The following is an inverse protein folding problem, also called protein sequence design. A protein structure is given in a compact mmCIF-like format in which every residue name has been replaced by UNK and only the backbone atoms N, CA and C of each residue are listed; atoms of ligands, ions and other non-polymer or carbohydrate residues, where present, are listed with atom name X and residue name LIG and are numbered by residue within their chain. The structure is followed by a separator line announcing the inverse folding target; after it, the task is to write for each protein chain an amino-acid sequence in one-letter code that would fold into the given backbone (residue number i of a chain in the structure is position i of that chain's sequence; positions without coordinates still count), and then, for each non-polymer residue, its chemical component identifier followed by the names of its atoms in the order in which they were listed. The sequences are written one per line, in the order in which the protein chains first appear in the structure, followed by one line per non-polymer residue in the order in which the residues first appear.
data_IF_616863742869
#
_entry.id   IF_616863742869
#
_cell.length_a   1.000
_cell.length_b   1.000
_cell.length_c   1.000
_cell.angle_alpha   90.00
_cell.angle_beta   90.00
_cell.angle_gamma   90.00
#
_symmetry.space_group_name_H-M   'P 1'
#
loop_
_entity.id
_entity.type
_entity.pdbx_description
1 polymer ?
#
# COMPACT_ATOMS: atom_id res chain seq x y z
N UNK A 1 62.63 7.31 -32.40
CA UNK A 1 61.32 7.18 -32.76
C UNK A 1 60.47 5.90 -32.93
N UNK A 2 59.54 5.80 -32.11
CA UNK A 2 58.93 4.29 -31.86
C UNK A 2 58.09 3.63 -32.72
N UNK A 3 58.18 2.78 -33.57
CA UNK A 3 56.89 1.55 -33.93
C UNK A 3 56.21 1.08 -32.73
N UNK A 4 54.63 1.33 -32.70
CA UNK A 4 54.22 0.71 -32.48
C UNK A 4 53.15 0.19 -32.74
N UNK A 5 52.76 -1.48 -32.52
CA UNK A 5 51.47 -2.23 -33.74
C UNK A 5 50.30 -2.14 -33.23
N UNK A 6 49.69 -1.37 -33.89
CA UNK A 6 47.75 -1.34 -33.82
C UNK A 6 47.43 -2.41 -33.56
N UNK A 7 47.10 -2.87 -32.22
CA UNK A 7 46.07 -4.20 -31.83
C UNK A 7 44.33 -3.30 -32.53
N UNK A 8 44.40 -4.67 -33.23
CA UNK A 8 42.74 -4.71 -33.55
C UNK A 8 42.39 -5.18 -32.32
N UNK A 9 40.85 -4.34 -32.16
CA UNK A 9 40.34 -4.65 -31.43
C UNK A 9 39.25 -5.82 -31.98
N UNK A 10 39.45 -6.78 -31.19
CA UNK A 10 38.99 -8.76 -31.01
C UNK A 10 37.79 -8.38 -30.20
N UNK A 11 36.30 -8.11 -31.36
CA UNK A 11 35.08 -7.94 -30.79
C UNK A 11 34.87 -9.50 -30.30
N UNK A 12 34.48 -9.59 -28.96
CA UNK A 12 34.23 -10.68 -27.56
C UNK A 12 32.79 -10.66 -28.28
N UNK A 13 32.25 -12.20 -28.87
CA UNK A 13 31.47 -12.41 -28.90
C UNK A 13 29.91 -11.93 -27.64
N UNK A 14 29.21 -11.34 -27.90
CA UNK A 14 28.09 -11.65 -27.17
C UNK A 14 27.90 -12.99 -26.39
N UNK A 15 27.89 -13.27 -24.97
CA UNK A 15 27.42 -14.98 -24.63
C UNK A 15 26.10 -15.28 -25.12
N UNK A 16 26.22 -16.40 -25.52
CA UNK A 16 24.21 -16.68 -26.03
C UNK A 16 23.96 -16.94 -24.71
N UNK A 17 22.05 -16.74 -24.53
CA UNK A 17 21.30 -16.35 -23.90
C UNK A 17 21.50 -17.46 -22.42
N UNK A 18 21.45 -18.48 -22.47
CA UNK A 18 22.17 -19.81 -21.69
C UNK A 18 23.57 -19.01 -20.86
N UNK A 19 24.16 -18.55 -21.40
CA UNK A 19 25.57 -18.19 -20.25
C UNK A 19 25.09 -16.70 -19.62
N UNK A 20 24.28 -16.06 -20.21
CA UNK A 20 23.61 -14.68 -19.37
C UNK A 20 23.25 -15.35 -18.53
N UNK A 21 22.15 -16.26 -18.13
CA UNK A 21 21.42 -16.79 -17.20
C UNK A 21 22.20 -17.59 -15.96
N UNK A 22 23.83 -18.02 -16.73
CA UNK A 22 24.43 -18.59 -15.26
C UNK A 22 25.69 -17.32 -14.63
N UNK A 23 24.51 -15.99 -14.44
CA UNK A 23 25.15 -14.84 -13.32
C UNK A 23 24.67 -15.79 -12.13
N UNK A 24 25.81 -16.08 -11.59
CA UNK A 24 25.82 -16.46 -10.17
C UNK A 24 24.87 -16.42 -9.01
N UNK A 25 23.87 -17.12 -8.25
CA UNK A 25 22.67 -16.37 -7.97
C UNK A 25 22.88 -16.07 -6.47
N UNK A 26 22.90 -14.65 -6.39
CA UNK A 26 23.47 -13.66 -5.85
C UNK A 26 22.67 -13.90 -3.98
N UNK A 27 21.91 -14.56 -4.17
CA UNK A 27 21.06 -14.80 -2.68
C UNK A 27 20.37 -16.34 -2.70
N UNK A 28 20.42 -16.73 -1.36
CA UNK A 28 20.00 -17.88 -1.10
C UNK A 28 18.41 -18.44 -1.79
N UNK A 29 17.93 -17.55 -1.82
CA UNK A 29 16.49 -18.02 -1.89
C UNK A 29 16.13 -17.77 -3.61
N UNK A 30 17.25 -17.57 -4.82
CA UNK A 30 17.25 -17.50 -5.95
C UNK A 30 17.41 -19.21 -6.66
N UNK A 31 16.50 -19.01 -7.21
CA UNK A 31 16.80 -20.47 -7.92
C UNK A 31 17.75 -20.54 -9.27
N UNK A 32 18.21 -21.07 -9.51
CA UNK A 32 18.85 -21.94 -10.31
C UNK A 32 18.36 -22.27 -11.15
N UNK A 33 18.66 -22.19 -12.79
CA UNK A 33 17.81 -23.28 -13.83
C UNK A 33 17.51 -24.58 -13.70
N UNK A 34 18.85 -25.67 -13.15
CA UNK A 34 18.72 -27.04 -12.75
C UNK A 34 17.69 -27.14 -11.34
N UNK A 35 17.33 -26.56 -10.87
CA UNK A 35 16.86 -26.62 -9.08
C UNK A 35 15.36 -26.22 -9.65
N UNK A 36 14.98 -25.69 -10.86
CA UNK A 36 13.14 -25.33 -11.09
C UNK A 36 12.56 -26.60 -11.96
N UNK A 37 11.85 -27.34 -11.51
CA UNK A 37 10.85 -28.39 -11.96
C UNK A 37 9.20 -27.87 -12.24
N UNK A 38 8.50 -27.18 -10.78
CA UNK A 38 7.29 -26.47 -10.89
C UNK A 38 7.41 -25.35 -10.00
N UNK A 39 6.71 -24.14 -11.02
CA UNK A 39 6.74 -22.75 -10.73
C UNK A 39 5.54 -22.81 -10.41
N UNK A 40 5.04 -21.80 -9.11
CA UNK A 40 3.62 -21.12 -8.87
C UNK A 40 3.85 -19.51 -9.60
N UNK A 41 3.37 -19.45 -10.64
CA UNK A 41 3.27 -18.19 -11.29
C UNK A 41 2.21 -16.98 -10.52
N UNK A 42 2.55 -15.91 -9.87
CA UNK A 42 1.54 -14.91 -9.31
C UNK A 42 1.38 -14.49 -10.64
N UNK A 43 0.24 -14.63 -11.63
CA UNK A 43 -0.44 -14.19 -12.87
C UNK A 43 -1.92 -13.41 -12.43
N UNK A 44 -1.59 -11.72 -13.13
CA UNK A 44 -2.83 -11.06 -13.76
C UNK A 44 -3.44 -10.88 -14.64
N UNK A 45 -3.01 -11.93 -15.32
CA UNK A 45 -3.51 -12.13 -16.65
C UNK A 45 -3.14 -10.59 -17.97
N UNK A 46 -2.51 -9.88 -17.56
CA UNK A 46 -1.72 -8.67 -18.39
C UNK A 46 -0.64 -9.43 -19.13
N UNK A 47 0.02 -8.67 -19.99
CA UNK A 47 0.49 -8.96 -21.06
C UNK A 47 2.02 -10.28 -20.43
N UNK A 48 2.39 -8.81 -19.26
CA UNK A 48 3.82 -9.32 -19.08
C UNK A 48 3.92 -10.70 -18.32
N UNK A 49 2.84 -10.26 -17.06
CA UNK A 49 2.55 -12.19 -16.64
C UNK A 49 2.11 -13.29 -17.87
N UNK A 50 1.77 -12.82 -18.99
CA UNK A 50 1.44 -14.04 -20.22
C UNK A 50 2.64 -14.03 -20.63
N UNK A 51 3.57 -12.91 -20.53
CA UNK A 51 4.73 -13.67 -21.46
C UNK A 51 6.05 -14.54 -20.24
N UNK A 52 6.15 -13.85 -19.24
CA UNK A 52 6.24 -15.25 -18.07
C UNK A 52 6.10 -16.15 -18.06
N UNK A 53 4.80 -16.35 -18.18
CA UNK A 53 4.15 -17.79 -17.99
C UNK A 53 4.90 -18.64 -19.61
N UNK A 54 5.12 -18.04 -20.79
CA UNK A 54 5.46 -18.91 -21.71
C UNK A 54 7.09 -18.78 -21.70
N UNK A 55 7.69 -17.39 -21.13
CA UNK A 55 9.18 -17.79 -20.72
C UNK A 55 9.84 -18.40 -19.60
N UNK A 56 9.06 -18.79 -18.31
CA UNK A 56 9.45 -19.52 -17.67
C UNK A 56 9.41 -21.10 -18.51
N UNK A 57 8.80 -21.09 -19.24
CA UNK A 57 8.46 -22.80 -19.88
C UNK A 57 9.72 -22.67 -20.91
N UNK A 58 9.85 -21.67 -21.73
CA UNK A 58 11.08 -21.82 -22.77
C UNK A 58 12.40 -21.99 -21.85
N UNK A 59 12.85 -20.85 -20.87
CA UNK A 59 14.20 -21.16 -20.17
C UNK A 59 14.33 -22.27 -19.09
N UNK A 60 13.64 -22.64 -18.26
CA UNK A 60 13.57 -23.55 -17.48
C UNK A 60 13.28 -24.70 -17.83
N UNK A 61 12.05 -24.84 -18.91
CA UNK A 61 11.39 -26.23 -19.05
C UNK A 61 10.35 -26.73 -18.14
N UNK A 62 10.13 -26.19 -17.24
CA UNK A 62 9.25 -25.99 -16.08
C UNK A 62 7.69 -25.67 -16.11
N UNK A 63 7.00 -26.87 -15.70
CA UNK A 63 5.98 -26.60 -15.40
C UNK A 63 5.06 -25.55 -14.85
N UNK A 64 4.19 -24.74 -15.14
CA UNK A 64 3.83 -23.42 -15.02
C UNK A 64 2.41 -23.85 -14.29
N UNK A 65 2.05 -23.25 -13.02
CA UNK A 65 0.80 -23.45 -12.34
C UNK A 65 0.59 -21.49 -11.97
N UNK A 66 -0.22 -21.11 -12.47
CA UNK A 66 -0.64 -19.78 -12.01
C UNK A 66 -1.76 -19.68 -10.60
N UNK A 67 -1.37 -18.81 -10.39
CA UNK A 67 -2.02 -17.96 -9.07
C UNK A 67 -2.71 -16.43 -9.00
N UNK A 68 -3.94 -16.56 -9.17
CA UNK A 68 -4.83 -15.18 -9.34
C UNK A 68 -5.36 -15.16 -8.17
N UNK A 69 -5.06 -13.81 -7.66
CA UNK A 69 -5.87 -13.22 -5.82
C UNK A 69 -6.65 -12.26 -6.51
N UNK A 70 -7.87 -12.42 -6.03
CA UNK A 70 -8.90 -11.38 -6.13
C UNK A 70 -8.81 -10.57 -4.47
N UNK A 71 -8.64 -9.28 -4.50
CA UNK A 71 -8.13 -8.19 -3.42
C UNK A 71 -9.49 -7.39 -3.99
N UNK A 72 -10.28 -7.56 -4.86
CA UNK A 72 -11.39 -6.02 -5.01
C UNK A 72 -10.89 -5.28 -5.76
N UNK A 73 -9.90 -5.84 -7.12
CA UNK A 73 -9.57 -5.28 -8.33
C UNK A 73 -11.15 -4.87 -9.31
N UNK A 74 -10.93 -3.68 -9.47
CA UNK A 74 -12.34 -3.09 -10.26
C UNK A 74 -12.71 -3.86 -11.62
N UNK A 75 -13.52 -4.34 -11.91
CA UNK A 75 -13.60 -4.74 -13.64
C UNK A 75 -13.04 -6.15 -13.92
N UNK A 76 -12.34 -6.86 -12.91
CA UNK A 76 -11.73 -8.05 -13.44
C UNK A 76 -12.29 -9.08 -14.03
N UNK A 77 -12.17 -9.76 -14.64
CA UNK A 77 -12.79 -11.14 -14.99
C UNK A 77 -11.83 -12.18 -15.21
N UNK A 78 -12.24 -12.82 -13.69
CA UNK A 78 -11.32 -13.84 -13.80
C UNK A 78 -11.29 -15.37 -14.18
N UNK A 79 -12.72 -15.38 -14.92
CA UNK A 79 -12.83 -16.28 -15.90
C UNK A 79 -11.36 -16.46 -17.31
N UNK A 80 -11.72 -15.01 -17.48
CA UNK A 80 -10.74 -14.94 -18.88
C UNK A 80 -9.66 -14.58 -18.46
N UNK A 81 -8.91 -14.35 -17.42
CA UNK A 81 -7.57 -14.66 -16.86
C UNK A 81 -7.36 -16.13 -16.71
N UNK A 82 -8.32 -17.17 -16.26
CA UNK A 82 -7.53 -18.21 -16.29
C UNK A 82 -7.90 -18.97 -17.08
N UNK A 83 -8.66 -18.46 -18.11
CA UNK A 83 -8.88 -19.76 -19.22
C UNK A 83 -7.77 -19.30 -20.29
N UNK A 84 -6.67 -17.89 -19.94
CA UNK A 84 -5.78 -17.29 -21.04
C UNK A 84 -4.51 -18.23 -20.00
N UNK A 85 -4.50 -18.19 -18.86
CA UNK A 85 -3.06 -19.01 -18.19
C UNK A 85 -3.48 -20.62 -19.46
N UNK A 86 -4.21 -21.15 -18.92
CA UNK A 86 -4.85 -22.46 -19.60
C UNK A 86 -4.40 -22.44 -20.54
N UNK A 87 -4.86 -21.88 -21.64
CA UNK A 87 -4.21 -21.24 -23.17
C UNK A 87 -2.78 -21.90 -23.72
N UNK A 88 -1.92 -20.63 -22.50
CA UNK A 88 -0.60 -20.72 -22.63
C UNK A 88 0.03 -21.41 -22.31
N UNK A 89 -0.29 -22.95 -21.82
CA UNK A 89 -0.14 -24.05 -21.57
C UNK A 89 0.39 -23.80 -19.63
N UNK A 90 -0.43 -23.26 -18.82
CA UNK A 90 -0.53 -23.42 -17.11
C UNK A 90 -0.71 -24.91 -17.59
N UNK A 91 -0.05 -25.90 -16.39
CA UNK A 91 -0.21 -27.03 -15.87
C UNK A 91 -2.00 -27.70 -14.67
N UNK A 92 -1.96 -25.99 -14.17
CA UNK A 92 -3.00 -25.71 -13.08
C UNK A 92 -3.48 -24.12 -12.75
N UNK A 93 -4.78 -23.79 -12.69
CA UNK A 93 -4.96 -22.31 -12.46
C UNK A 93 -5.85 -22.14 -11.32
N UNK A 94 -5.28 -21.39 -10.29
CA UNK A 94 -5.97 -21.27 -8.86
C UNK A 94 -6.32 -19.52 -9.06
N UNK A 95 -7.60 -18.97 -9.13
CA UNK A 95 -8.31 -18.23 -8.81
C UNK A 95 -8.98 -17.73 -6.72
N UNK A 96 -8.21 -17.17 -6.44
CA UNK A 96 -8.63 -17.07 -4.69
C UNK A 96 -9.38 -15.83 -4.82
N UNK A 97 -10.34 -16.10 -4.19
CA UNK A 97 -10.90 -14.51 -3.50
C UNK A 97 -10.93 -14.20 -2.08
N UNK A 98 -9.68 -13.46 -1.96
CA UNK A 98 -9.21 -13.17 -0.16
C UNK A 98 -9.71 -11.65 0.19
N UNK A 99 -10.86 -11.17 -0.67
CA UNK A 99 -11.74 -9.93 -0.45
C UNK A 99 -11.59 -10.13 1.51
N UNK A 100 -12.35 -10.89 1.68
CA UNK A 100 -12.67 -10.86 3.33
C UNK A 100 -11.26 -11.11 4.37
N UNK A 101 -10.33 -11.20 3.64
CA UNK A 101 -9.48 -12.34 4.47
C UNK A 101 -8.34 -10.84 4.38
N UNK A 102 -8.16 -9.96 3.53
CA UNK A 102 -7.85 -8.61 2.70
C UNK A 102 -7.72 -7.66 3.78
N UNK A 103 -9.65 -7.55 3.44
CA UNK A 103 -10.10 -6.37 4.76
C UNK A 103 -9.97 -6.97 6.44
N UNK A 104 -10.06 -8.06 6.85
CA UNK A 104 -10.08 -8.25 8.10
C UNK A 104 -8.87 -8.34 8.95
N UNK A 105 -7.91 -9.22 7.80
CA UNK A 105 -5.88 -9.03 8.09
C UNK A 105 -5.83 -8.28 8.00
N UNK A 106 -5.80 -7.37 6.93
CA UNK A 106 -4.66 -6.40 6.44
C UNK A 106 -5.20 -4.94 6.59
N UNK A 107 -6.61 -4.50 6.05
CA UNK A 107 -6.49 -3.31 5.63
C UNK A 107 -7.19 -2.84 7.20
N UNK A 108 -7.73 -4.03 8.13
CA UNK A 108 -8.57 -3.56 9.83
C UNK A 108 -7.34 -3.33 10.44
N UNK A 109 -6.13 -3.74 10.74
CA UNK A 109 -4.93 -3.57 11.17
C UNK A 109 -4.68 -2.20 11.23
N UNK A 110 -4.21 -1.49 9.46
CA UNK A 110 -3.96 -0.78 9.18
C UNK A 110 -5.00 0.36 9.38
N UNK A 111 -6.65 0.22 9.52
CA UNK A 111 -7.88 1.54 10.10
C UNK A 111 -6.81 1.55 11.30
N UNK A 112 -6.93 0.82 12.11
CA UNK A 112 -6.47 0.48 14.06
C UNK A 112 -5.38 1.40 13.90
N UNK A 113 -4.25 1.19 12.78
CA UNK A 113 -3.11 2.17 13.04
C UNK A 113 -2.84 3.58 12.52
N UNK A 114 -4.26 4.08 11.69
CA UNK A 114 -4.21 4.91 11.38
C UNK A 114 -2.94 5.25 9.97
N UNK A 115 -2.87 4.09 9.07
CA UNK A 115 -1.47 3.50 8.63
C UNK A 115 -1.51 5.02 7.50
N UNK A 116 -0.52 5.18 7.67
CA UNK A 116 -0.64 6.47 6.25
C UNK A 116 0.93 6.75 6.05
N UNK A 117 1.79 6.35 4.60
CA UNK A 117 3.11 6.61 4.85
C UNK A 117 3.20 7.78 3.91
N UNK A 118 4.48 8.96 4.60
CA UNK A 118 4.60 10.15 3.57
C UNK A 118 3.35 11.24 3.85
N UNK A 119 2.64 10.83 4.46
CA UNK A 119 1.36 11.55 5.12
C UNK A 119 -0.01 11.71 3.98
N UNK A 120 0.19 10.36 2.77
CA UNK A 120 -0.08 10.73 1.74
C UNK A 120 -0.34 9.46 1.02
N UNK A 121 0.00 8.20 1.51
CA UNK A 121 0.26 7.08 1.17
C UNK A 121 -1.43 5.75 2.37
N UNK A 122 -1.90 5.45 1.78
CA UNK A 122 -2.61 4.58 2.66
C UNK A 122 -2.27 2.92 2.42
N UNK A 123 -1.34 2.75 1.84
CA UNK A 123 -0.56 1.38 2.31
C UNK A 123 -1.32 0.63 1.14
N UNK A 124 -2.33 0.52 -0.10
CA UNK A 124 -2.97 -0.46 -0.32
C UNK A 124 -2.29 -1.62 -1.03
N UNK A 125 -1.54 -0.83 -1.88
CA UNK A 125 -0.67 -2.04 -2.64
C UNK A 125 0.52 -3.11 -1.81
N UNK A 126 1.09 -2.48 -1.27
CA UNK A 126 1.82 -2.54 0.85
C UNK A 126 1.16 -3.79 1.36
N UNK A 127 -0.30 -3.17 1.51
CA UNK A 127 -1.22 -3.97 2.55
C UNK A 127 -1.60 -5.69 1.40
N UNK A 128 -1.51 -5.75 0.63
CA UNK A 128 -2.03 -6.67 -0.34
C UNK A 128 -0.68 -7.52 -0.81
N UNK A 129 0.16 -7.24 -1.12
CA UNK A 129 1.53 -8.02 -1.24
C UNK A 129 1.96 -9.43 -0.28
N UNK A 130 2.02 -8.59 1.52
CA UNK A 130 2.22 -9.90 2.17
C UNK A 130 0.90 -10.97 2.25
N UNK A 131 -0.28 -10.26 1.87
CA UNK A 131 -1.05 -11.75 1.44
C UNK A 131 -1.04 -12.54 0.39
N UNK A 132 -0.30 -11.91 -0.89
CA UNK A 132 -0.02 -12.78 -2.11
C UNK A 132 0.50 -13.48 -1.77
N UNK A 133 2.10 -12.97 -0.87
CA UNK A 133 2.79 -13.89 -0.88
C UNK A 133 2.62 -15.21 0.06
N UNK A 134 1.79 -14.71 1.50
CA UNK A 134 1.30 -15.99 1.78
C UNK A 134 0.50 -17.10 1.28
N UNK A 135 -0.29 -16.58 0.94
CA UNK A 135 -1.15 -17.37 -0.66
C UNK A 135 -0.46 -17.94 -1.27
N UNK A 136 0.51 -17.54 -2.08
CA UNK A 136 1.71 -17.78 -2.71
C UNK A 136 1.68 -19.48 -2.52
N UNK A 137 2.69 -19.16 -0.98
CA UNK A 137 3.76 -20.29 -0.11
C UNK A 137 2.57 -21.21 -0.15
N UNK A 138 1.29 -20.81 0.14
CA UNK A 138 0.06 -22.15 0.65
C UNK A 138 -0.38 -22.83 -0.56
N UNK A 139 -0.49 -22.06 -1.97
CA UNK A 139 -0.72 -22.74 -2.72
C UNK A 139 0.31 -23.98 -4.00
N UNK A 140 1.42 -23.05 -3.83
CA UNK A 140 2.69 -23.73 -4.09
C UNK A 140 3.21 -25.25 -2.93
N UNK A 141 2.90 -25.38 -2.18
CA UNK A 141 2.95 -26.31 -1.60
C UNK A 141 1.72 -26.94 -1.90
N UNK A 142 0.81 -26.94 -1.81
CA UNK A 142 -0.59 -27.61 -2.75
C UNK A 142 0.04 -27.93 -3.79
N UNK A 143 0.27 -27.45 -4.96
CA UNK A 143 0.71 -27.89 -6.34
C UNK A 143 2.01 -28.55 -6.58
N UNK A 144 2.74 -28.82 -5.17
CA UNK A 144 4.00 -29.26 -5.30
C UNK A 144 4.96 -28.33 -6.24
N UNK A 145 5.06 -26.85 -5.98
CA UNK A 145 5.39 -26.33 -6.82
C UNK A 145 6.69 -26.64 -6.11
N UNK A 146 8.12 -26.04 -6.45
CA UNK A 146 9.42 -25.88 -5.68
C UNK A 146 9.85 -24.06 -5.61
N UNK A 147 8.78 -23.87 -6.91
CA UNK A 147 9.67 -22.27 -7.18
C UNK A 147 8.38 -21.59 -7.22
N UNK A 148 8.02 -20.21 -6.77
CA UNK A 148 7.54 -19.01 -6.81
C UNK A 148 7.94 -17.99 -7.42
N UNK A 149 6.89 -17.23 -8.76
CA UNK A 149 7.41 -16.56 -9.56
C UNK A 149 6.64 -15.24 -9.72
N UNK A 150 7.62 -13.85 -9.90
CA UNK A 150 6.48 -12.67 -9.74
C UNK A 150 6.98 -11.71 -10.75
N UNK A 151 6.85 -10.73 -10.94
CA UNK A 151 6.65 -9.71 -12.22
C UNK A 151 7.28 -8.55 -11.52
N UNK A 152 7.32 -8.26 -10.10
CA UNK A 152 8.18 -7.49 -9.66
C UNK A 152 9.26 -6.57 -10.46
N UNK A 153 9.45 -5.34 -11.01
CA UNK A 153 10.27 -5.02 -11.31
C UNK A 153 11.58 -4.51 -10.18
N UNK A 154 13.04 -4.70 -10.62
CA UNK A 154 14.16 -4.54 -9.72
C UNK A 154 13.90 -2.88 -8.92
N UNK A 155 13.08 -1.91 -9.42
CA UNK A 155 12.97 -0.48 -8.69
C UNK A 155 12.07 -0.23 -7.73
N UNK A 156 10.97 -1.30 -7.79
CA UNK A 156 10.20 -1.06 -6.52
C UNK A 156 10.27 -1.50 -5.44
N UNK A 157 9.36 -1.52 -4.49
CA UNK A 157 9.17 -1.55 -3.19
C UNK A 157 8.39 -3.41 -3.19
N UNK A 158 7.56 -3.92 -4.25
CA UNK A 158 7.07 -4.72 -4.54
C UNK A 158 7.96 -6.30 -4.29
N UNK A 159 9.35 -6.40 -5.34
CA UNK A 159 10.08 -7.01 -5.14
C UNK A 159 10.23 -7.54 -3.83
N UNK A 160 10.71 -6.24 -2.73
CA UNK A 160 10.80 -6.71 -1.27
C UNK A 160 9.52 -7.37 -0.86
N UNK A 161 9.04 -6.82 -0.66
CA UNK A 161 7.18 -7.61 0.03
C UNK A 161 7.05 -8.66 0.12
N UNK A 162 7.37 -9.30 -1.48
CA UNK A 162 7.26 -10.42 -1.57
C UNK A 162 7.97 -11.31 -1.68
N UNK A 163 9.33 -10.76 -1.72
CA UNK A 163 10.29 -11.82 -1.86
C UNK A 163 10.70 -12.25 0.16
N UNK A 164 10.83 -11.27 0.52
CA UNK A 164 10.87 -11.36 2.04
C UNK A 164 9.78 -11.69 2.90
N UNK A 165 8.52 -11.62 2.45
CA UNK A 165 7.70 -12.84 2.67
C UNK A 165 7.33 -14.42 2.62
N UNK A 166 7.75 -14.46 1.27
CA UNK A 166 8.24 -15.79 0.70
C UNK A 166 9.53 -16.31 1.23
N UNK A 167 10.78 -15.36 1.28
CA UNK A 167 11.71 -15.97 2.40
C UNK A 167 11.63 -16.73 3.36
N UNK A 168 10.52 -15.81 4.57
CA UNK A 168 10.38 -15.51 6.03
C UNK A 168 9.55 -17.05 6.08
N UNK A 169 8.30 -17.17 5.17
CA UNK A 169 7.56 -18.16 5.64
C UNK A 169 7.97 -19.58 4.75
N UNK A 170 8.72 -19.85 3.88
CA UNK A 170 9.08 -21.00 3.34
C UNK A 170 10.49 -20.57 2.56
N UNK A 171 10.93 -21.00 3.56
CA UNK A 171 13.30 -20.32 3.08
C UNK A 171 13.39 -21.67 1.98
N UNK A 172 12.40 -22.56 2.02
CA UNK A 172 12.87 -24.13 1.15
C UNK A 172 12.40 -23.29 -0.33
N UNK A 173 11.55 -23.05 -0.52
CA UNK A 173 10.97 -22.60 -1.82
C UNK A 173 11.46 -21.66 -2.57
N UNK A 174 12.51 -21.59 -3.59
CA UNK A 174 12.95 -20.81 -4.42
C UNK A 174 12.25 -19.67 -5.28
N UNK A 175 12.64 -18.54 -5.56
CA UNK A 175 12.20 -17.42 -6.11
C UNK A 175 12.65 -17.04 -7.71
N UNK A 176 11.96 -16.81 -8.97
CA UNK A 176 12.46 -16.52 -10.30
C UNK A 176 11.61 -14.99 -9.81
N UNK A 177 11.92 -14.01 -10.57
CA UNK A 177 11.64 -12.24 -11.10
C UNK A 177 12.04 -12.58 -12.25
N UNK A 178 11.17 -12.88 -13.43
CA UNK A 178 12.01 -12.58 -14.61
C UNK A 178 11.70 -11.50 -14.87
N UNK A 179 11.18 -10.10 -14.85
CA UNK A 179 11.38 -9.13 -15.16
C UNK A 179 12.59 -8.40 -14.84
N UNK A 180 13.21 -8.93 -13.57
CA UNK A 180 14.62 -8.70 -13.12
C UNK A 180 15.95 -9.04 -13.95
N UNK A 181 15.35 -10.62 -14.17
CA UNK A 181 16.28 -11.64 -14.81
C UNK A 181 16.42 -11.49 -16.88
N UNK A 182 15.47 -10.86 -17.41
CA UNK A 182 15.41 -10.95 -18.96
C UNK A 182 16.14 -10.01 -18.95
N UNK A 183 16.20 -9.57 -20.16
CA UNK A 183 17.05 -8.23 -20.68
C UNK A 183 15.66 -7.23 -21.82
N UNK A 184 14.78 -8.17 -21.89
CA UNK A 184 13.64 -7.92 -23.01
C UNK A 184 12.93 -6.28 -22.43
N UNK A 185 13.04 -5.27 -23.69
CA UNK A 185 12.37 -4.04 -23.02
C UNK A 185 10.74 -4.51 -23.87
N UNK A 186 10.29 -2.93 -23.86
CA UNK A 186 8.36 -3.76 -24.20
C UNK A 186 8.26 -3.74 -25.44
N UNK A 187 8.93 -3.35 -26.59
CA UNK A 187 9.19 -4.34 -28.24
C UNK A 187 9.47 -5.31 -28.19
N UNK A 188 10.53 -6.14 -27.69
CA UNK A 188 11.33 -7.27 -27.39
C UNK A 188 10.12 -8.07 -26.98
N UNK A 189 9.30 -7.68 -25.66
CA UNK A 189 8.19 -7.94 -24.72
C UNK A 189 6.92 -8.37 -25.76
N UNK A 190 6.50 -7.52 -26.60
CA UNK A 190 5.28 -7.57 -27.84
C UNK A 190 6.05 -8.18 -28.87
N UNK A 191 6.90 -8.03 -29.55
CA UNK A 191 7.58 -9.70 -30.76
C UNK A 191 7.79 -11.01 -29.67
N UNK A 192 8.55 -11.16 -29.05
CA UNK A 192 7.99 -12.42 -28.09
C UNK A 192 6.38 -12.67 -28.03
N UNK A 193 5.68 -11.85 -27.27
CA UNK A 193 4.34 -11.99 -27.24
C UNK A 193 3.54 -12.52 -28.82
N UNK A 194 4.20 -11.82 -29.65
CA UNK A 194 3.20 -12.00 -31.43
C UNK A 194 3.94 -13.62 -31.95
N UNK A 195 5.13 -14.06 -31.38
CA UNK A 195 5.71 -15.17 -31.61
C UNK A 195 5.21 -16.58 -30.56
N UNK A 196 5.26 -16.53 -29.60
CA UNK A 196 4.39 -17.44 -28.80
C UNK A 196 2.65 -17.42 -28.90
N UNK A 197 2.02 -16.52 -29.79
CA UNK A 197 0.78 -16.30 -29.92
C UNK A 197 -0.14 -15.60 -28.51
N UNK A 198 0.43 -14.88 -27.96
CA UNK A 198 -0.06 -14.63 -26.51
C UNK A 198 -0.82 -13.09 -27.16
N UNK A 199 -2.43 -12.97 -26.52
CA UNK A 199 -2.90 -11.80 -26.96
C UNK A 199 -2.71 -10.96 -26.24
N UNK A 200 -2.33 -9.94 -26.98
CA UNK A 200 -2.10 -8.47 -27.05
C UNK A 200 -3.46 -7.75 -27.53
N UNK A 201 -4.06 -7.20 -25.95
CA UNK A 201 -5.37 -5.89 -25.61
C UNK A 201 -4.57 -4.56 -26.36
N UNK A 202 -5.49 -3.82 -26.96
CA UNK A 202 -5.35 -2.98 -27.13
C UNK A 202 -4.64 -2.62 -28.56
N UNK A 203 -3.72 -3.03 -29.23
CA UNK A 203 -3.04 -3.11 -30.43
C UNK A 203 -2.42 -1.59 -30.78
N UNK A 204 -2.27 -0.58 -29.83
CA UNK A 204 -1.73 0.65 -29.57
C UNK A 204 -0.24 0.25 -29.14
N UNK A 205 1.10 1.17 -29.44
CA UNK A 205 2.01 1.49 -29.41
C UNK A 205 2.51 2.50 -28.10
N UNK A 206 1.60 2.94 -27.40
CA UNK A 206 2.05 3.43 -26.44
C UNK A 206 0.90 2.69 -25.07
N UNK A 207 1.90 2.51 -23.94
CA UNK A 207 2.18 1.66 -22.70
C UNK A 207 0.77 2.28 -22.14
N UNK A 208 0.10 2.14 -21.38
CA UNK A 208 -1.41 2.50 -20.52
C UNK A 208 -0.18 2.99 -19.52
N UNK A 209 -0.75 3.74 -18.35
CA UNK A 209 -0.25 4.03 -16.69
C UNK A 209 -0.07 2.76 -16.51
N UNK A 210 1.08 2.65 -15.90
CA UNK A 210 1.08 1.30 -15.13
C UNK A 210 0.16 1.84 -13.44
N UNK A 211 -0.51 0.25 -13.12
CA UNK A 211 -2.06 0.38 -12.81
C UNK A 211 -1.60 -0.73 -11.31
N UNK A 212 -2.33 -0.06 -10.63
CA UNK A 212 -2.42 -1.45 -9.34
C UNK A 212 -3.35 -1.06 -8.69
N UNK A 213 -4.25 -1.60 -8.27
CA UNK A 213 -5.52 -1.14 -7.78
C UNK A 213 -6.31 -2.56 -6.75
N UNK A 214 -6.88 -2.04 -5.74
CA UNK A 214 -7.87 -3.25 -4.90
C UNK A 214 -8.60 -2.71 -4.31
N UNK A 215 -9.61 -3.16 -3.61
CA UNK A 215 -10.51 -2.94 -2.75
C UNK A 215 -10.09 -1.68 -2.12
N UNK A 216 -8.84 -1.15 -1.79
CA UNK A 216 -8.60 -0.47 -0.93
C UNK A 216 -8.25 1.02 -1.56
N UNK A 217 -7.68 1.07 -2.60
CA UNK A 217 -7.14 2.12 -3.10
C UNK A 217 -6.36 1.82 -4.28
N UNK A 218 -5.84 2.53 -5.29
CA UNK A 218 -5.24 2.77 -6.59
C UNK A 218 -4.11 3.33 -7.57
N UNK A 219 -3.06 3.23 -7.63
CA UNK A 219 -2.08 3.86 -8.08
C UNK A 219 -2.31 3.93 -9.57
N UNK A 220 -1.60 5.01 -9.98
CA UNK A 220 -0.79 5.17 -11.29
C UNK A 220 0.14 5.99 -11.18
N UNK A 221 1.09 5.44 -12.15
CA UNK A 221 3.04 5.66 -12.29
C UNK A 221 3.23 5.51 -13.90
N UNK A 222 4.17 6.37 -14.70
CA UNK A 222 4.67 6.33 -15.45
C UNK A 222 3.96 7.72 -16.30
N UNK A 223 4.44 8.10 -17.61
CA UNK A 223 4.17 8.53 -18.40
C UNK A 223 4.35 10.08 -18.13
N UNK A 224 3.61 11.10 -17.92
CA UNK A 224 3.81 12.17 -17.64
C UNK A 224 3.72 12.43 -16.32
N UNK A 225 4.14 12.00 -15.36
CA UNK A 225 3.67 11.85 -13.86
C UNK A 225 4.77 11.66 -13.50
N UNK A 226 6.25 11.31 -14.14
CA UNK A 226 7.09 10.95 -13.99
C UNK A 226 7.95 12.78 -13.99
N UNK A 227 6.99 13.57 -14.67
CA UNK A 227 7.82 14.55 -14.77
C UNK A 227 7.26 16.04 -13.99
N UNK A 228 8.11 16.36 -12.89
CA UNK A 228 7.19 16.82 -11.67
C UNK A 228 6.59 18.16 -12.06
N UNK A 229 7.46 19.10 -12.97
CA UNK A 229 7.06 20.35 -13.57
C UNK A 229 5.33 20.45 -14.22
N UNK A 230 5.06 18.75 -14.83
CA UNK A 230 3.70 18.55 -15.02
C UNK A 230 2.48 18.60 -14.27
N UNK A 231 1.63 19.25 -14.40
CA UNK A 231 0.30 19.06 -13.51
C UNK A 231 0.21 17.81 -13.92
N UNK A 232 -1.21 17.06 -13.14
CA UNK A 232 -1.17 15.87 -13.34
C UNK A 232 -2.71 16.12 -14.77
N UNK A 233 -3.02 15.73 -15.77
CA UNK A 233 -4.15 15.31 -16.34
C UNK A 233 -4.75 14.79 -15.86
N UNK A 234 -5.77 14.67 -16.21
CA UNK A 234 -7.35 14.02 -15.89
C UNK A 234 -7.62 12.74 -16.35
N UNK A 235 -6.76 12.47 -17.23
CA UNK A 235 -6.37 11.00 -18.22
C UNK A 235 -5.94 9.86 -17.04
N UNK A 236 -5.47 10.22 -16.24
CA UNK A 236 -4.90 9.28 -14.78
C UNK A 236 -5.79 8.45 -13.89
N UNK A 237 -7.22 9.69 -13.58
CA UNK A 237 -8.04 9.43 -13.31
C UNK A 237 -9.13 8.68 -13.43
N UNK A 238 -9.58 7.30 -12.71
CA UNK A 238 -10.25 6.07 -13.44
C UNK A 238 -11.29 5.57 -12.59
N UNK A 239 -11.23 6.42 -10.93
CA UNK A 239 -12.01 5.48 -10.27
C UNK A 239 -12.85 7.18 -9.98
N UNK A 240 -12.31 7.70 -9.22
CA UNK A 240 -12.49 8.78 -8.63
C UNK A 240 -13.20 10.08 -9.65
N UNK A 241 -14.25 10.05 -9.59
CA UNK A 241 -15.07 11.15 -10.21
C UNK A 241 -14.04 12.61 -10.24
N UNK A 242 -13.86 13.57 -11.17
CA UNK A 242 -12.75 14.64 -11.16
C UNK A 242 -13.55 15.86 -9.88
N UNK A 243 -12.68 16.48 -9.26
CA UNK A 243 -13.75 17.65 -8.19
C UNK A 243 -14.72 18.07 -8.68
N UNK A 244 -14.16 18.97 -10.00
CA UNK A 244 -14.92 20.07 -10.45
C UNK A 244 -16.55 19.31 -11.31
N UNK A 245 -16.69 17.99 -11.55
CA UNK A 245 -17.43 17.33 -12.14
C UNK A 245 -18.38 16.76 -11.08
N UNK A 246 -17.88 16.46 -9.97
CA UNK A 246 -18.55 15.98 -8.37
C UNK A 246 -19.37 16.72 -8.23
N UNK A 247 -20.79 16.12 -7.88
CA UNK A 247 -21.84 16.73 -7.32
C UNK A 247 -22.03 17.88 -6.53
N UNK A 248 -22.97 19.28 -7.22
CA UNK A 248 -22.88 20.64 -6.29
C UNK A 248 -23.68 20.72 -5.14
N UNK A 249 -24.00 19.50 -4.70
CA UNK A 249 -24.83 19.02 -3.94
C UNK A 249 -23.63 18.39 -2.36
N UNK A 250 -23.42 18.85 -1.38
CA UNK A 250 -23.05 18.21 -0.16
C UNK A 250 -23.34 16.89 0.45
N UNK A 251 -23.00 15.78 0.78
CA UNK A 251 -23.32 14.67 1.43
C UNK A 251 -22.64 14.85 2.88
N UNK A 252 -24.01 14.48 3.38
CA UNK A 252 -23.31 14.15 4.68
C UNK A 252 -23.44 12.74 4.87
N UNK A 253 -22.36 11.99 5.88
CA UNK A 253 -22.06 10.73 6.20
C UNK A 253 -21.95 10.30 7.29
N UNK A 254 -22.86 9.35 8.01
CA UNK A 254 -22.08 8.64 9.40
C UNK A 254 -21.39 7.40 9.11
N UNK A 255 -20.07 7.46 9.98
CA UNK A 255 -19.40 6.14 10.07
C UNK A 255 -19.34 5.95 11.44
N UNK A 256 -20.00 4.45 11.79
CA UNK A 256 -20.25 4.00 12.88
C UNK A 256 -18.70 3.12 13.01
N UNK A 257 -18.05 3.05 14.55
CA UNK A 257 -17.09 2.45 15.01
C UNK A 257 -17.68 1.59 16.06
N UNK A 258 -17.03 0.19 16.50
CA UNK A 258 -17.07 -0.44 17.70
C UNK A 258 -15.56 -1.18 17.65
N UNK A 259 -15.06 -0.63 19.23
CA UNK A 259 -14.14 -0.96 19.52
C UNK A 259 -12.52 -0.51 18.17
N UNK A 260 -12.56 0.08 17.48
CA UNK A 260 -11.68 0.78 16.32
C UNK A 260 -11.91 0.03 14.66
N UNK A 261 -13.24 -1.01 15.11
CA UNK A 261 -13.39 -1.70 13.71
C UNK A 261 -15.03 -0.49 13.60
N UNK A 262 -14.84 -0.38 12.11
CA UNK A 262 -15.93 0.21 11.33
C UNK A 262 -17.12 -0.54 11.00
N UNK A 263 -18.48 -0.90 11.36
CA UNK A 263 -19.13 -1.45 11.85
C UNK A 263 -20.66 -1.12 10.72
N UNK A 264 -20.31 0.49 10.42
CA UNK A 264 -21.85 1.18 9.82
C UNK A 264 -21.51 2.29 9.25
N UNK A 265 -22.26 2.44 8.42
CA UNK A 265 -22.60 3.55 7.29
C UNK A 265 -23.96 4.42 7.71
N UNK A 266 -24.02 5.69 7.86
CA UNK A 266 -25.59 5.91 8.59
C UNK A 266 -26.75 5.36 8.77
N UNK A 267 -25.75 4.39 10.14
CA UNK A 267 -26.94 3.75 10.88
C UNK A 267 -27.16 2.48 10.40
N UNK A 268 -26.54 2.08 8.90
CA UNK A 268 -26.94 0.64 9.10
C UNK A 268 -25.69 -0.31 8.93
N UNK A 269 -25.93 -0.98 9.60
CA UNK A 269 -24.58 -2.10 9.94
C UNK A 269 -24.43 -3.02 8.55
N UNK A 270 -22.86 -3.15 8.54
CA UNK A 270 -22.37 -4.28 7.30
C UNK A 270 -21.55 -4.79 7.53
N UNK A 271 -21.29 -5.78 6.71
CA UNK A 271 -20.12 -6.29 6.75
C UNK A 271 -18.39 -5.29 6.39
N UNK A 272 -17.41 -5.91 6.60
CA UNK A 272 -16.19 -5.31 6.21
C UNK A 272 -15.98 -4.66 4.90
N UNK A 273 -15.98 -5.55 4.05
CA UNK A 273 -15.81 -5.58 2.92
C UNK A 273 -17.16 -4.20 2.13
N UNK A 274 -17.83 -5.02 2.41
CA UNK A 274 -19.14 -3.95 1.83
C UNK A 274 -18.95 -2.78 2.43
N UNK A 275 -18.61 -2.61 3.23
CA UNK A 275 -18.54 -0.98 4.11
C UNK A 275 -17.72 -0.31 3.45
N UNK A 276 -16.59 -1.27 3.14
CA UNK A 276 -15.38 -0.46 2.43
C UNK A 276 -15.69 0.31 1.00
N UNK A 277 -15.90 -1.00 0.32
CA UNK A 277 -16.92 -0.68 -1.08
C UNK A 277 -17.92 0.56 -1.25
N UNK A 278 -18.92 0.23 -0.20
CA UNK A 278 -20.23 1.70 0.08
C UNK A 278 -19.76 2.71 0.37
N UNK A 279 -18.55 3.12 1.37
CA UNK A 279 -17.17 4.01 1.60
C UNK A 279 -16.94 4.43 0.40
N UNK A 280 -16.00 3.80 -0.15
CA UNK A 280 -15.39 3.99 -1.59
C UNK A 280 -16.07 4.66 -2.52
N UNK A 281 -17.68 3.81 -2.73
CA UNK A 281 -18.70 4.57 -3.83
C UNK A 281 -18.97 5.93 -3.48
N UNK A 282 -19.18 6.25 -2.41
CA UNK A 282 -19.71 7.44 -2.03
C UNK A 282 -18.55 8.26 -1.96
N UNK A 283 -17.31 7.93 -1.52
CA UNK A 283 -15.95 9.14 -1.74
C UNK A 283 -15.86 9.34 -3.51
N UNK A 284 -16.00 7.80 -4.43
CA UNK A 284 -15.73 8.21 -5.77
C UNK A 284 -16.40 9.34 -6.29
N UNK A 285 -17.97 8.84 -6.07
CA UNK A 285 -18.77 10.72 -6.41
C UNK A 285 -18.28 11.57 -6.18
N UNK A 286 -17.70 11.66 -5.15
CA UNK A 286 -17.59 13.19 -4.28
C UNK A 286 -16.50 13.84 -4.67
N UNK A 287 -15.57 12.96 -5.39
CA UNK A 287 -14.34 13.54 -6.21
C UNK A 287 -13.29 12.84 -4.68
N UNK A 288 -13.62 12.50 -3.80
CA UNK A 288 -12.28 12.19 -2.54
C UNK A 288 -11.48 11.19 -2.67
N UNK A 289 -10.18 11.66 -2.10
CA UNK A 289 -9.37 10.58 -2.03
C UNK A 289 -8.02 10.83 -3.37
N UNK A 290 -8.50 11.90 -4.17
CA UNK A 290 -7.34 12.09 -4.90
C UNK A 290 -5.35 12.41 -3.99
N UNK A 291 -4.49 11.75 -4.28
CA UNK A 291 -3.16 12.10 -3.76
C UNK A 291 -2.44 12.19 -4.84
N UNK A 292 -1.79 12.90 -4.99
CA UNK A 292 -0.54 13.14 -5.81
C UNK A 292 1.23 13.61 -4.50
N UNK A 293 1.36 12.27 -4.96
CA UNK A 293 2.50 11.88 -3.69
C UNK A 293 4.17 11.67 -4.60
N UNK A 294 5.05 12.18 -3.44
CA UNK A 294 6.20 12.03 -3.96
C UNK A 294 6.77 11.14 -2.25
N UNK A 295 6.94 10.05 -2.69
CA UNK A 295 7.55 8.90 -1.91
C UNK A 295 8.87 9.05 -1.98
N UNK A 296 9.54 8.48 -0.98
CA UNK A 296 11.05 7.87 -0.48
C UNK A 296 10.78 6.67 -0.70
N UNK A 297 11.07 5.61 -1.62
CA UNK A 297 11.03 4.24 -1.77
C UNK A 297 12.40 3.60 -0.67
N UNK A 298 12.14 2.13 -0.62
CA UNK A 298 13.55 1.75 0.36
C UNK A 298 14.30 1.27 -0.19
N UNK A 299 14.05 1.38 -1.48
CA UNK A 299 15.31 0.96 -2.35
C UNK A 299 16.24 2.23 -2.97
N UNK A 300 15.99 3.42 -1.82
CA UNK A 300 16.48 4.70 -2.20
C UNK A 300 16.53 5.42 -3.10
N UNK A 301 15.12 5.53 -3.67
CA UNK A 301 14.67 6.53 -5.06
C UNK A 301 13.34 7.35 -4.69
N UNK A 302 13.43 8.13 -4.89
CA UNK A 302 12.17 9.32 -5.15
C UNK A 302 11.51 8.97 -6.25
N UNK A 303 10.37 8.84 -6.22
CA UNK A 303 9.22 8.56 -7.16
C UNK A 303 8.07 9.32 -6.98
N UNK A 304 7.20 9.73 -7.95
CA UNK A 304 6.36 10.63 -8.03
C UNK A 304 4.87 9.62 -8.18
N UNK A 305 4.02 9.32 -7.63
CA UNK A 305 3.05 8.85 -7.85
C UNK A 305 1.26 9.34 -7.59
N UNK A 306 0.71 8.82 -8.59
CA UNK A 306 -0.90 9.56 -8.42
C UNK A 306 -1.79 8.42 -7.43
N UNK A 307 -2.79 8.51 -6.61
CA UNK A 307 -3.34 7.69 -5.98
C UNK A 307 -4.75 7.90 -5.90
N UNK A 308 -5.88 7.19 -5.82
CA UNK A 308 -7.22 7.23 -6.08
C UNK A 308 -7.81 6.28 -4.71
N UNK A 309 -7.91 7.31 -3.49
CA UNK A 309 -7.85 6.07 -2.34
C UNK A 309 -9.10 6.65 -1.55
N UNK A 310 -10.47 6.54 -1.96
CA UNK A 310 -11.56 7.49 -1.08
C UNK A 310 -12.26 6.62 -0.18
N UNK A 311 -12.27 5.37 -0.16
CA UNK A 311 -12.77 4.45 1.18
C UNK A 311 -11.95 4.93 2.28
N UNK A 312 -10.36 4.81 2.02
CA UNK A 312 -9.28 4.98 2.98
C UNK A 312 -9.14 6.33 3.72
N UNK A 313 -9.56 7.39 2.44
CA UNK A 313 -9.71 8.66 3.08
C UNK A 313 -10.91 9.06 4.13
N UNK A 314 -12.12 8.75 3.64
CA UNK A 314 -13.12 8.95 4.92
C UNK A 314 -12.92 7.96 6.40
N UNK A 315 -12.78 6.64 5.76
CA UNK A 315 -12.73 5.29 6.48
C UNK A 315 -11.21 6.05 8.18
N UNK A 316 -10.23 6.30 7.23
CA UNK A 316 -9.19 7.02 8.20
C UNK A 316 -9.17 8.55 8.41
N UNK A 317 -10.09 9.09 8.24
CA UNK A 317 -10.38 10.42 8.76
C UNK A 317 -11.50 10.66 9.83
N UNK A 318 -12.53 9.40 9.91
CA UNK A 318 -13.55 9.24 10.74
C UNK A 318 -12.54 8.88 11.87
N UNK A 319 -11.75 7.54 11.66
CA UNK A 319 -11.49 7.22 12.76
C UNK A 319 -10.14 7.98 13.65
N UNK A 320 -8.91 8.62 13.14
CA UNK A 320 -8.47 9.31 13.96
C UNK A 320 -9.36 10.09 14.61
N UNK A 321 -10.11 10.89 14.18
CA UNK A 321 -11.50 12.13 14.87
C UNK A 321 -12.32 11.51 15.79
N UNK A 322 -12.04 9.92 15.89
CA UNK A 322 -13.08 9.40 16.99
C UNK A 322 -11.87 9.09 18.30
N UNK A 323 -10.89 8.32 17.83
CA UNK A 323 -9.74 8.46 18.90
C UNK A 323 -9.40 9.89 19.44
N UNK A 324 -9.21 10.94 18.90
CA UNK A 324 -9.36 12.04 19.65
C UNK A 324 -10.23 12.55 20.65
N UNK A 325 -11.36 12.10 20.89
CA UNK A 325 -12.44 12.29 21.45
C UNK A 325 -12.73 11.12 22.58
N UNK A 326 -12.18 9.75 22.33
CA UNK A 326 -12.24 8.71 23.38
C UNK A 326 -10.08 8.61 24.43
N UNK A 327 -9.44 9.53 23.46
CA UNK A 327 -8.04 9.52 24.04
C UNK A 327 -7.55 10.45 24.85
N UNK A 328 -7.49 9.95 25.90
CA UNK A 328 -6.78 11.57 26.88
C UNK A 328 -5.33 12.29 26.07
N UNK A 329 -4.73 13.56 25.96
CA UNK A 329 -4.02 13.98 25.97
C UNK A 329 -2.67 13.09 25.59
N UNK A 330 -2.18 12.59 26.33
CA UNK A 330 -1.19 11.55 25.92
C UNK A 330 -1.12 10.83 25.14
N UNK A 331 -2.12 9.91 25.37
CA UNK A 331 -2.72 8.67 24.00
C UNK A 331 -2.30 9.64 23.05
N UNK A 332 -3.26 11.09 22.82
CA UNK A 332 -3.21 11.16 21.24
C UNK A 332 -2.11 12.09 20.49
N UNK A 333 -1.23 12.42 21.63
CA UNK A 333 0.10 12.85 21.28
C UNK A 333 1.11 11.66 21.12
N UNK A 334 0.68 10.61 21.87
CA UNK A 334 1.84 9.24 21.78
C UNK A 334 1.70 8.45 20.28
N UNK A 335 -0.02 7.96 20.19
CA UNK A 335 -0.16 7.04 19.51
C UNK A 335 0.25 7.71 18.18
N UNK A 336 0.48 8.71 17.17
CA UNK A 336 0.85 9.16 16.32
C UNK A 336 2.59 8.40 15.94
N UNK A 337 3.24 8.78 16.52
CA UNK A 337 4.50 8.39 16.58
C UNK A 337 4.48 6.63 16.40
N UNK A 338 3.71 5.85 16.80
CA UNK A 338 3.18 4.64 16.86
C UNK A 338 2.83 4.22 15.40
N UNK A 339 2.11 4.99 15.00
CA UNK A 339 1.19 4.60 13.85
C UNK A 339 2.15 4.80 12.45
N UNK A 340 2.63 5.56 12.89
CA UNK A 340 3.69 6.24 11.67
C UNK A 340 4.74 5.37 11.76
N UNK A 341 5.43 4.37 12.48
CA UNK A 341 6.19 3.64 13.05
C UNK A 341 5.67 2.30 11.86
N UNK A 342 4.64 1.57 12.50
CA UNK A 342 3.30 0.69 12.00
C UNK A 342 3.57 0.71 10.36
N UNK A 343 2.97 2.25 9.60
CA UNK A 343 2.80 2.51 8.21
C UNK A 343 4.04 2.12 7.60
N UNK A 344 5.25 2.27 8.44
CA UNK A 344 6.60 2.24 7.64
C UNK A 344 6.89 0.85 7.71
N UNK A 345 6.71 0.24 8.86
CA UNK A 345 7.13 -1.35 8.87
C UNK A 345 6.15 -2.11 7.39
N UNK A 346 5.10 -2.03 7.28
CA UNK A 346 4.36 -2.60 6.73
C UNK A 346 4.76 -1.75 5.20
N UNK A 347 4.76 -0.75 4.54
CA UNK A 347 5.49 0.11 3.35
C UNK A 347 6.82 -1.07 3.25
N UNK A 348 7.70 -0.84 3.94
CA UNK A 348 9.30 -1.41 3.90
C UNK A 348 9.02 -3.30 3.85
N UNK A 349 8.32 -3.15 4.42
CA UNK A 349 7.88 -4.89 3.63
C UNK A 349 8.37 -6.22 4.35
N UNK A 350 8.04 -5.42 5.69
CA UNK A 350 8.09 -5.93 7.17
C UNK A 350 6.65 -6.56 8.04
N UNK A 351 6.54 -6.90 6.70
CA UNK A 351 4.70 -7.53 7.71
C UNK A 351 4.93 -8.72 8.72
N UNK A 352 5.85 -9.67 8.40
CA UNK A 352 6.75 -10.43 9.58
C UNK A 352 7.20 -9.78 10.33
N UNK A 353 7.66 -9.27 10.41
CA UNK A 353 8.76 -8.72 11.45
C UNK A 353 7.68 -8.64 12.83
N UNK A 354 8.57 -9.42 14.24
CA UNK A 354 8.05 -9.33 15.26
C UNK A 354 7.58 -7.71 15.88
N UNK A 355 8.42 -6.80 15.77
CA UNK A 355 8.16 -5.29 15.84
C UNK A 355 6.67 -4.63 15.59
N UNK A 356 6.07 -5.38 14.16
CA UNK A 356 4.67 -4.73 14.29
C UNK A 356 3.72 -5.55 14.84
N UNK A 357 4.38 -6.95 15.21
CA UNK A 357 3.36 -7.86 15.90
C UNK A 357 3.14 -6.85 17.77
N UNK A 358 4.13 -6.52 17.95
CA UNK A 358 4.30 -5.91 19.24
C UNK A 358 3.39 -4.36 19.17
N UNK A 359 3.49 -3.60 18.01
CA UNK A 359 2.77 -2.87 17.77
C UNK A 359 1.02 -2.89 17.31
N UNK A 360 0.62 -4.10 16.87
CA UNK A 360 -0.60 -4.50 16.72
C UNK A 360 -0.93 -4.46 18.26
N UNK A 361 -0.62 -5.01 19.02
CA UNK A 361 -0.54 -5.34 20.75
C UNK A 361 -1.35 -3.98 21.45
N UNK A 362 -0.58 -2.84 21.53
CA UNK A 362 -0.90 -1.30 21.34
C UNK A 362 -1.94 -0.86 20.92
N UNK A 363 -1.71 -1.33 19.45
CA UNK A 363 -2.80 -0.59 18.94
C UNK A 363 -4.32 -1.50 19.28
N UNK A 364 -4.19 -2.29 19.53
CA UNK A 364 -5.57 -3.40 20.01
C UNK A 364 -6.24 -2.50 21.17
N UNK A 365 -4.89 -2.20 22.26
CA UNK A 365 -5.40 -1.94 23.79
C UNK A 365 -5.64 -0.55 23.04
N UNK A 366 -5.64 0.54 22.86
CA UNK A 366 -6.47 1.74 22.86
C UNK A 366 -7.54 1.64 21.89
N UNK A 367 -7.76 1.14 20.95
CA UNK A 367 -8.90 0.58 19.67
C UNK A 367 -9.96 0.57 20.56
N UNK A 368 -9.85 -0.44 21.75
CA UNK A 368 -10.30 -1.07 22.67
C UNK A 368 -12.10 0.10 23.35
N UNK A 369 -11.38 1.48 23.26
CA UNK A 369 -12.12 2.93 23.48
C UNK A 369 -12.53 3.37 22.54
N UNK A 370 -12.20 2.80 21.16
CA UNK A 370 -12.87 3.61 19.91
C UNK A 370 -14.09 3.13 19.32
N UNK A 371 -15.11 3.58 19.86
CA UNK A 371 -16.53 3.02 19.63
C UNK A 371 -17.23 4.28 20.00
N UNK A 372 -18.27 4.34 18.88
CA UNK A 372 -19.03 5.76 18.56
C UNK A 372 -19.23 5.83 17.13
N UNK A 373 -19.99 7.13 16.53
CA UNK A 373 -19.92 7.55 15.80
C UNK A 373 -19.69 8.93 15.05
N UNK A 374 -19.36 9.65 14.25
CA UNK A 374 -18.40 10.15 13.36
C UNK A 374 -19.23 10.60 12.14
N UNK A 375 -19.58 11.95 12.22
CA UNK A 375 -20.22 12.61 10.82
C UNK A 375 -18.97 13.48 10.01
N UNK A 376 -19.11 13.05 8.67
CA UNK A 376 -18.67 13.97 7.68
C UNK A 376 -19.03 14.35 6.62
N UNK A 377 -18.66 15.42 6.15
CA UNK A 377 -19.64 15.87 5.22
C UNK A 377 -18.17 16.16 4.04
N UNK A 378 -18.82 15.30 3.00
CA UNK A 378 -18.25 15.41 1.73
C UNK A 378 -18.67 16.14 0.41
N UNK A 379 -17.85 16.90 0.00
CA UNK A 379 -17.92 17.47 -1.10
C UNK A 379 -16.91 18.37 -1.85
N UNK A 380 -16.77 17.80 -3.21
CA UNK A 380 -16.23 18.04 -4.75
C UNK A 380 -14.30 17.61 -3.96
N UNK A 381 -14.34 16.64 -3.57
CA UNK A 381 -12.75 16.40 -3.43
C UNK A 381 -12.66 16.35 -1.78
N UNK A 382 -13.58 16.95 -0.88
CA UNK A 382 -12.97 17.73 0.50
C UNK A 382 -14.20 16.20 1.59
N UNK A 383 -13.40 16.07 2.75
CA UNK A 383 -13.91 15.03 3.60
C UNK A 383 -14.03 15.92 4.68
N UNK A 384 -14.72 16.19 5.39
CA UNK A 384 -14.26 16.79 6.73
C UNK A 384 -15.42 16.51 8.17
N UNK A 385 -15.25 16.42 9.02
CA UNK A 385 -16.17 15.95 10.26
C UNK A 385 -16.61 17.49 10.70
N UNK A 386 -17.36 16.95 10.68
CA UNK A 386 -19.35 18.04 11.36
C UNK A 386 -19.59 16.63 12.38
N UNK A 387 -19.62 16.26 12.89
CA UNK A 387 -20.80 15.50 14.68
C UNK A 387 -19.40 14.58 14.90
N UNK A 388 -19.74 14.95 16.50
CA UNK A 388 -18.89 13.32 17.21
C UNK A 388 -19.47 13.03 18.18
N UNK A 389 -19.88 11.57 18.19
CA UNK A 389 -20.56 11.14 19.64
C UNK A 389 -19.88 9.46 19.57
N UNK A 390 -19.94 9.56 20.88
CA UNK A 390 -19.00 8.23 21.66
C UNK A 390 -19.52 8.12 22.84
N UNK A 391 -20.07 6.92 23.39
CA UNK A 391 -20.63 6.60 25.00
C UNK A 391 -18.89 6.67 25.96
N UNK A 392 -18.17 6.66 24.91
CA UNK A 392 -16.45 6.68 25.56
C UNK A 392 -15.68 8.17 25.49
N UNK A 393 -16.95 9.39 25.11
CA UNK A 393 -15.61 10.36 25.12
C UNK A 393 -15.28 11.01 26.66
N UNK A 394 -14.26 11.84 26.29
CA UNK A 394 -13.35 12.23 27.36
C UNK A 394 -13.41 13.50 27.09
N UNK A 395 -14.90 14.08 26.83
CA UNK A 395 -15.52 15.33 26.75
C UNK A 395 -16.58 15.46 27.70
N UNK A 396 -16.36 16.79 28.05
CA UNK A 396 -17.93 16.87 29.08
C UNK A 396 -17.74 18.35 28.96
N UNK A 397 -19.32 18.84 28.13
CA UNK A 397 -19.71 20.25 27.84
C UNK A 397 -19.90 20.55 28.87
N UNK A 398 -20.10 20.07 30.42
CA UNK A 398 -20.19 21.19 31.53
C UNK A 398 -19.09 21.56 32.11
N UNK A 399 -17.48 21.11 31.64
CA UNK A 399 -16.61 21.05 31.73
C UNK A 399 -15.67 22.14 31.32
N UNK A 400 -16.60 21.91 29.42
CA UNK A 400 -15.19 23.03 28.59
C UNK A 400 -16.38 24.47 28.56
N UNK A 401 -17.50 24.44 29.04
CA UNK A 401 -18.34 25.88 28.60
C UNK A 401 -17.73 26.37 29.43
N UNK A 402 -18.25 28.59 29.02
CA UNK A 402 -17.35 29.26 29.43
C UNK A 402 -19.06 30.01 30.81
N UNK A 403 -19.76 29.09 31.07
CA UNK A 403 -21.00 29.02 31.61
C UNK A 403 -20.18 28.75 33.39
N UNK A 404 -21.05 28.47 34.66
CA UNK A 404 -21.01 27.95 35.42
C UNK A 404 -20.37 26.30 35.30
N UNK A 405 -19.59 25.83 35.79
CA UNK A 405 -19.02 24.75 35.52
C UNK A 405 -19.61 24.05 36.55
N UNK A 406 -20.70 24.02 37.71
CA UNK A 406 -21.45 23.19 38.61
C UNK A 406 -20.26 22.98 39.75
N UNK A 407 -18.93 23.53 39.50
CA UNK A 407 -17.74 23.27 40.48
C UNK A 407 -17.25 22.34 40.03
N UNK A 408 -17.61 21.48 38.69
CA UNK A 408 -16.43 20.24 38.15
C UNK A 408 -15.23 20.28 37.57
N UNK A 409 -14.98 22.24 38.02
CA UNK A 409 -13.42 22.91 37.32
C UNK A 409 -13.27 24.04 38.42
N UNK A 410 -12.49 23.77 39.22
CA UNK A 410 -11.68 24.44 39.95
C UNK A 410 -11.15 25.87 39.37
N UNK A 411 -11.64 26.83 39.27
CA UNK A 411 -10.51 27.89 38.32
C UNK A 411 -9.92 28.71 39.15
N UNK A 412 -10.07 28.29 40.40
CA UNK A 412 -9.02 28.82 41.51
C UNK A 412 -7.88 28.31 41.57
N UNK A 413 -7.60 26.60 41.19
CA UNK A 413 -6.29 26.23 40.60
C UNK A 413 -5.50 26.71 39.74
N UNK A 414 -6.06 27.28 38.83
CA UNK A 414 -5.14 27.53 37.41
C UNK A 414 -4.05 28.09 37.82
N UNK A 415 -3.91 29.44 38.59
CA UNK A 415 -2.71 30.26 39.01
C UNK A 415 -1.56 29.04 39.69
N UNK A 416 -1.71 28.48 40.79
CA UNK A 416 -1.08 27.59 41.68
C UNK A 416 -0.33 26.70 40.13
N UNK A 417 -1.40 25.76 39.41
CA UNK A 417 -0.60 25.20 38.36
C UNK A 417 0.34 26.32 36.92
N UNK A 418 0.31 27.14 36.67
CA UNK A 418 1.02 28.05 36.17
C UNK A 418 2.08 28.23 36.29
N UNK A 419 2.00 28.74 37.71
CA UNK A 419 3.45 28.86 38.60
C UNK A 419 4.15 27.85 38.47
N UNK A 420 3.98 26.49 38.95
CA UNK A 420 4.49 25.41 38.97
C UNK A 420 4.89 24.89 37.60
N UNK A 421 4.06 24.91 36.75
CA UNK A 421 4.19 24.49 35.20
C UNK A 421 5.02 25.49 34.21
N UNK A 422 5.10 26.68 34.59
CA UNK A 422 6.20 27.33 34.21
C UNK A 422 7.79 27.77 34.68
N UNK A 423 8.01 26.91 35.67
CA UNK A 423 9.02 27.73 36.36
C UNK A 423 10.05 27.44 35.58
N UNK A 424 10.46 25.87 34.89
CA UNK A 424 11.73 25.64 33.72
C UNK A 424 11.74 26.78 32.69
N UNK A 425 10.40 26.74 32.09
CA UNK A 425 10.98 28.08 31.44
C UNK A 425 11.33 29.37 31.47
N UNK A 426 10.65 29.91 32.82
CA UNK A 426 10.79 31.30 33.65
C UNK A 426 12.83 31.32 34.09
N UNK A 427 12.82 30.37 34.31
CA UNK A 427 14.56 29.86 34.56
C UNK A 427 15.11 29.98 33.79
N UNK A 428 15.06 28.92 32.39
CA UNK A 428 16.02 29.26 31.20
C UNK A 428 16.15 31.04 30.24
N UNK A 429 14.22 31.04 30.67
CA UNK A 429 14.67 32.64 29.75
C UNK A 429 15.61 33.78 30.89
N UNK A 430 15.32 33.31 31.96
CA UNK A 430 16.35 34.48 32.91
C UNK A 430 17.98 34.18 32.77
N UNK A 431 18.41 33.05 32.18
CA UNK A 431 19.73 32.57 32.25
C UNK A 431 20.03 33.36 30.97
N UNK A 432 19.37 33.17 29.94
CA UNK A 432 19.74 33.52 28.29
C UNK A 432 19.66 35.14 28.71
N UNK A 433 18.94 36.00 29.58
CA UNK A 433 19.15 37.79 29.58
C UNK A 433 20.22 37.76 30.18
N UNK A 434 20.37 37.02 31.41
CA UNK A 434 21.81 37.52 31.91
C UNK A 434 23.09 37.10 31.11
N UNK A 435 22.77 36.32 30.41
CA UNK A 435 23.98 36.18 29.30
C UNK A 435 24.59 37.83 28.60
N UNK A 436 23.16 38.07 28.25
CA UNK A 436 23.47 38.97 26.83
C UNK A 436 23.96 40.52 27.74
N UNK A 437 23.13 40.41 28.53
CA UNK A 437 24.08 42.03 29.81
C UNK A 437 25.42 41.89 30.25
N UNK A 438 26.02 40.81 29.95
CA UNK A 438 27.42 40.66 30.15
C UNK A 438 28.59 40.38 29.42
N UNK A 439 28.27 41.38 28.01
CA UNK A 439 28.88 41.63 26.73
C UNK A 439 29.08 43.07 26.37
N UNK A 440 28.74 44.15 26.77
CA UNK A 440 28.60 45.38 27.18
C UNK A 440 29.69 46.00 27.80
#
# INVERSE_FOLDING_TARGET
MSDAPRISAHTIPAPEASERMRAQATASYEARPDEVNRVLLLYSGGLDTSVMLKWIQDEYEAEVVTLTVNLGQPGEDYGVVEGKARQLGAVDTFVVDAREEFAHEYVLPAIKANAIYGLGYPLFTALGRPLIAKLAVDYARRAGCDTIAHGCTGKGNDQVRIEATVATLAPELKIIAPVRSWAMGRDEEIAYAREHGIPVKGGTEAAPYSIDDNLWGRSSEGKWIEDLSHAPEDDVFQLVTRPEEAPDEPQILTVDFEAGVPVGLDGERLGLVELIERAGDIGMRHGVGIVDHIEDRIVGLKVRDIYEVPAAEILLTAHRELEKLVGTIHQNQFKPELDRRWAYLVYAGLWYEPLRTDLDAYMESVNARVTGRIGLKLYKGSVRVVTRESPNAVYDAQLATFAESGGLFSQQASPGFIEIWSLQSRLAWRLRQSGEAGTE
#
